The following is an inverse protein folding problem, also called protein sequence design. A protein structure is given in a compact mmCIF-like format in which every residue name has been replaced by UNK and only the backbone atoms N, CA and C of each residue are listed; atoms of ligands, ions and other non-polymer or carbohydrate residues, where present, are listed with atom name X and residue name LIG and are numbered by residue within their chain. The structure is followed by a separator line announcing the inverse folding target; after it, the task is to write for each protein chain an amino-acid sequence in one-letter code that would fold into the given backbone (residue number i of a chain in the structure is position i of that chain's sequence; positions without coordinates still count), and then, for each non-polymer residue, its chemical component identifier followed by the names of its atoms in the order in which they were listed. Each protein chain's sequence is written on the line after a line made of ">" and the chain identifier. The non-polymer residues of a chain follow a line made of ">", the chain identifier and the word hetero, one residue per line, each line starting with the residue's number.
data_IF_009242235810
#
_entry.id   IF_009242235810
#
_cell.length_a   1.000
_cell.length_b   1.000
_cell.length_c   1.000
_cell.angle_alpha   90.00
_cell.angle_beta   90.00
_cell.angle_gamma   90.00
#
_symmetry.space_group_name_H-M   'P 1'
#
loop_
_entity.id
_entity.type
_entity.pdbx_description
1 polymer ?
#
# COMPACT_ATOMS: atom_id res chain seq x y z
N UNK A 1 10.89 26.48 -20.08
CA UNK A 1 11.55 26.90 -19.40
C UNK A 1 11.05 26.91 -17.59
N UNK A 2 9.95 26.86 -17.42
CA UNK A 2 9.18 27.50 -16.13
C UNK A 2 9.18 26.10 -15.00
N UNK A 3 8.44 24.85 -16.13
CA UNK A 3 8.11 24.02 -14.99
C UNK A 3 9.11 23.03 -14.97
N UNK A 4 10.21 23.13 -15.08
CA UNK A 4 11.50 22.36 -14.50
C UNK A 4 12.02 23.14 -13.00
N UNK A 5 11.44 24.86 -12.69
CA UNK A 5 12.26 25.82 -11.78
C UNK A 5 11.07 25.38 -10.33
N UNK A 6 10.02 24.87 -10.61
CA UNK A 6 8.92 24.49 -9.74
C UNK A 6 9.41 23.21 -9.09
N UNK A 7 9.75 22.03 -10.06
CA UNK A 7 10.49 20.69 -9.34
C UNK A 7 11.48 21.09 -8.65
N UNK A 8 12.45 21.54 -8.97
CA UNK A 8 13.98 21.68 -7.95
C UNK A 8 13.32 22.65 -6.83
N UNK A 9 12.64 23.53 -6.86
CA UNK A 9 12.52 24.29 -5.80
C UNK A 9 11.61 23.61 -4.44
N UNK A 10 10.90 22.96 -5.06
CA UNK A 10 10.08 21.62 -4.15
C UNK A 10 11.22 20.57 -3.46
N UNK A 11 12.33 19.89 -4.01
CA UNK A 11 13.12 19.37 -3.50
C UNK A 11 14.40 20.13 -2.38
N UNK A 12 14.17 21.21 -2.73
CA UNK A 12 15.40 22.32 -2.13
C UNK A 12 14.75 23.11 -0.67
N UNK A 13 13.32 23.03 -0.49
CA UNK A 13 12.38 23.81 0.91
C UNK A 13 11.62 23.62 1.41
N UNK A 14 11.53 21.86 2.59
CA UNK A 14 10.61 21.50 2.21
C UNK A 14 10.10 21.67 3.57
N UNK A 15 10.24 22.73 4.29
CA UNK A 15 9.57 23.16 5.84
C UNK A 15 9.33 24.31 5.82
N UNK A 16 9.63 25.90 5.10
CA UNK A 16 9.53 26.87 5.35
C UNK A 16 8.95 27.31 3.85
N UNK A 17 8.07 26.71 3.08
CA UNK A 17 7.84 27.12 2.29
C UNK A 17 6.35 28.27 2.07
N UNK A 18 5.89 29.37 2.07
CA UNK A 18 4.88 30.01 2.11
C UNK A 18 4.41 30.87 0.35
N UNK A 19 3.26 30.74 0.16
CA UNK A 19 2.78 31.36 -0.96
C UNK A 19 2.60 32.96 -0.73
N UNK A 20 2.84 33.13 -2.09
CA UNK A 20 2.32 34.68 -2.03
C UNK A 20 1.21 34.76 -2.41
N UNK A 21 0.42 35.27 -2.47
CA UNK A 21 -1.12 35.75 -2.90
C UNK A 21 -1.60 37.20 -3.16
N UNK A 22 -2.03 37.78 -4.16
CA UNK A 22 -2.36 38.47 -4.60
C UNK A 22 -4.59 38.61 -4.89
N UNK A 23 -5.13 39.16 -3.65
CA UNK A 23 -6.16 38.61 -3.53
C UNK A 23 -6.51 36.96 -3.67
N UNK A 24 -7.13 36.55 -4.79
CA UNK A 24 -7.30 34.98 -4.87
C UNK A 24 -6.78 34.04 -5.64
N UNK A 25 -5.28 35.13 -6.22
CA UNK A 25 -4.49 34.61 -6.67
C UNK A 25 -3.09 34.54 -6.59
N UNK A 26 -2.50 33.21 -6.79
CA UNK A 26 -1.32 32.85 -6.34
C UNK A 26 -0.37 33.51 -7.17
N UNK A 27 0.85 34.34 -6.92
CA UNK A 27 1.97 35.08 -7.53
C UNK A 27 3.29 34.43 -7.24
N UNK A 28 3.41 33.61 -6.66
CA UNK A 28 4.60 32.99 -5.96
C UNK A 28 5.12 31.76 -4.60
N UNK A 29 6.16 32.26 -4.02
CA UNK A 29 6.58 31.40 -3.31
C UNK A 29 7.96 32.19 -2.23
N UNK A 30 7.88 32.28 -1.38
CA UNK A 30 9.01 32.58 0.04
C UNK A 30 9.44 31.15 0.48
N UNK A 31 10.22 30.72 0.16
CA UNK A 31 11.07 29.71 0.96
C UNK A 31 12.61 30.21 1.39
N UNK A 32 12.58 29.01 2.71
CA UNK A 32 13.82 29.20 3.06
C UNK A 32 14.75 28.41 2.81
N UNK A 33 16.04 28.61 2.26
CA UNK A 33 17.09 27.98 2.11
C UNK A 33 17.92 27.05 3.11
N UNK A 34 17.62 25.74 3.10
CA UNK A 34 17.99 25.02 4.57
C UNK A 34 20.10 24.88 4.62
N UNK A 35 20.60 25.02 3.94
CA UNK A 35 21.78 25.17 3.73
C UNK A 35 22.77 26.67 4.62
N UNK A 36 21.81 27.61 4.52
CA UNK A 36 22.26 28.57 5.02
C UNK A 36 21.12 29.82 5.99
N UNK A 37 19.94 29.20 5.69
CA UNK A 37 18.61 29.39 6.46
C UNK A 37 18.64 30.90 6.40
N UNK A 38 18.69 31.58 5.14
CA UNK A 38 18.10 32.67 4.46
C UNK A 38 16.87 32.49 3.59
N UNK A 39 16.16 33.36 3.33
CA UNK A 39 14.52 33.23 2.73
C UNK A 39 14.73 33.76 1.27
N UNK A 40 14.00 33.46 0.49
CA UNK A 40 14.35 33.88 -1.10
C UNK A 40 12.64 33.80 -1.34
N UNK A 41 12.59 34.96 -2.09
CA UNK A 41 11.14 34.83 -2.80
C UNK A 41 11.40 34.71 -4.25
N UNK A 42 10.38 33.89 -4.92
CA UNK A 42 10.07 33.76 -6.55
C UNK A 42 9.13 33.93 -6.40
N UNK A 43 9.10 34.56 -7.28
CA UNK A 43 7.84 35.04 -8.69
C UNK A 43 7.21 34.43 -9.45
N UNK A 44 6.09 33.85 -9.80
CA UNK A 44 5.80 33.12 -10.92
C UNK A 44 4.71 34.02 -12.07
N UNK A 45 5.18 33.63 -12.89
CA UNK A 45 4.37 34.41 -14.55
C UNK A 45 3.49 33.66 -14.12
N UNK A 46 3.09 32.32 -14.23
CA UNK A 46 2.04 31.73 -14.88
C UNK A 46 1.45 30.95 -14.00
N UNK A 47 1.77 30.70 -13.04
CA UNK A 47 1.70 29.61 -11.66
C UNK A 47 2.35 28.81 -10.95
N UNK A 48 2.07 28.53 -9.49
CA UNK A 48 2.94 27.51 -8.72
C UNK A 48 2.22 26.32 -9.08
N UNK A 49 3.39 25.24 -8.88
CA UNK A 49 2.74 23.58 -9.19
C UNK A 49 2.89 23.30 -7.89
N UNK A 50 2.27 22.77 -7.24
CA UNK A 50 2.56 21.88 -5.53
C UNK A 50 3.07 20.73 -5.80
N UNK A 51 3.96 19.68 -5.87
CA UNK A 51 4.52 18.72 -6.23
C UNK A 51 5.29 18.14 -4.67
N UNK A 52 4.75 18.27 -3.48
CA UNK A 52 5.39 17.91 -2.28
C UNK A 52 5.42 16.78 -2.11
N UNK A 53 4.41 15.16 -2.83
CA UNK A 53 4.34 14.24 -2.25
C UNK A 53 3.55 14.16 -1.42
N UNK A 54 3.46 12.93 -0.27
CA UNK A 54 2.46 12.69 0.02
C UNK A 54 2.50 13.26 1.77
N UNK A 55 1.58 12.59 2.55
CA UNK A 55 1.40 12.81 4.37
C UNK A 55 1.11 12.05 5.01
N UNK A 56 2.11 10.95 4.36
CA UNK A 56 2.26 9.70 5.92
C UNK A 56 3.19 9.48 6.74
N UNK A 57 3.68 10.53 6.87
CA UNK A 57 5.07 10.99 7.49
C UNK A 57 4.08 11.77 8.49
N UNK A 58 2.85 12.38 8.71
CA UNK A 58 2.27 13.11 9.61
C UNK A 58 1.29 12.77 10.22
N UNK A 59 1.27 12.65 11.26
CA UNK A 59 0.45 11.37 12.51
C UNK A 59 -0.66 12.41 12.53
N UNK A 60 -1.14 13.63 12.52
CA UNK A 60 -2.35 14.15 12.68
C UNK A 60 -2.92 14.19 11.69
N UNK A 61 -2.44 14.15 10.17
CA UNK A 61 -2.92 14.08 8.78
C UNK A 61 -3.77 12.85 8.62
N UNK A 62 -2.59 11.59 9.24
CA UNK A 62 -2.82 10.29 9.07
C UNK A 62 -4.15 9.88 9.84
N UNK A 63 -4.31 10.72 11.19
CA UNK A 63 -5.05 10.65 12.29
C UNK A 63 -6.28 11.10 11.28
N UNK A 64 -6.44 11.59 10.99
CA UNK A 64 -7.41 12.69 10.46
C UNK A 64 -8.05 12.17 9.08
N UNK A 65 -7.35 11.24 8.54
CA UNK A 65 -7.68 10.99 7.10
C UNK A 65 -7.66 9.34 6.96
N UNK A 66 -7.30 8.28 7.91
CA UNK A 66 -7.21 6.90 7.96
C UNK A 66 -7.56 6.63 8.99
N UNK A 67 -8.93 6.07 9.24
CA UNK A 67 -9.45 5.93 10.15
C UNK A 67 -9.14 4.39 11.06
N UNK A 68 -9.06 3.49 9.97
CA UNK A 68 -8.23 1.98 9.70
C UNK A 68 -6.90 2.15 10.46
N UNK A 69 -6.13 2.89 10.40
CA UNK A 69 -4.84 3.51 10.75
C UNK A 69 -5.05 3.78 12.24
N UNK A 70 -5.63 4.57 12.48
CA UNK A 70 -6.20 5.05 14.15
C UNK A 70 -6.63 4.25 15.04
N UNK A 71 -7.35 3.36 14.38
CA UNK A 71 -7.81 1.84 15.12
C UNK A 71 -6.80 0.82 14.92
N UNK A 72 -5.90 0.66 14.41
CA UNK A 72 -4.43 -0.29 14.47
C UNK A 72 -3.78 0.45 15.70
N UNK A 73 -3.58 1.75 15.52
CA UNK A 73 -2.87 2.01 16.83
C UNK A 73 -3.82 2.17 17.95
N UNK A 74 -4.60 2.10 18.26
CA UNK A 74 -5.33 2.49 19.46
C UNK A 74 -5.31 0.96 20.49
N UNK A 75 -5.49 -0.34 19.01
CA UNK A 75 -5.51 -1.47 19.72
C UNK A 75 -4.29 -2.11 19.84
N UNK A 76 -3.10 -1.81 18.84
CA UNK A 76 -1.59 -2.59 19.13
C UNK A 76 -0.85 -1.57 19.52
N UNK A 77 -0.77 -0.43 19.70
CA UNK A 77 0.09 0.50 20.19
C UNK A 77 0.97 0.82 18.51
N UNK A 78 0.92 0.18 17.37
CA UNK A 78 1.72 0.43 16.56
C UNK A 78 1.93 2.17 15.80
N UNK A 79 3.02 2.32 15.59
CA UNK A 79 3.14 3.51 15.01
C UNK A 79 2.88 3.45 13.45
N UNK A 80 1.45 4.58 13.38
CA UNK A 80 1.06 4.08 11.95
C UNK A 80 1.57 5.59 11.10
N UNK A 81 2.13 5.87 11.58
CA UNK A 81 3.24 6.87 10.41
C UNK A 81 4.75 6.12 9.91
N UNK A 82 4.32 6.24 8.49
CA UNK A 82 5.28 6.06 7.57
C UNK A 82 6.21 6.79 6.93
N UNK A 83 7.18 6.57 6.48
CA UNK A 83 7.98 7.27 6.09
C UNK A 83 8.75 8.07 6.85
N UNK A 84 9.76 9.04 6.34
CA UNK A 84 10.99 9.52 7.24
C UNK A 84 10.69 10.91 7.48
N UNK A 85 9.79 10.90 8.70
CA UNK A 85 9.72 12.37 9.33
C UNK A 85 10.97 13.10 9.27
N UNK A 86 11.95 12.46 9.54
CA UNK A 86 12.94 13.71 10.14
C UNK A 86 13.52 13.92 9.25
N UNK A 87 13.33 13.83 6.89
CA UNK A 87 13.86 14.62 6.24
C UNK A 87 12.71 15.38 5.82
N UNK A 88 11.63 15.61 6.47
CA UNK A 88 10.15 16.46 5.98
C UNK A 88 9.84 15.68 4.63
N UNK A 89 9.88 14.43 4.29
CA UNK A 89 9.62 13.97 2.91
C UNK A 89 8.13 13.89 3.25
N UNK A 90 7.24 13.29 2.64
CA UNK A 90 5.59 12.66 2.56
C UNK A 90 5.11 13.55 4.30
N UNK A 91 5.88 14.83 4.65
CA UNK A 91 4.70 15.56 5.77
C UNK A 91 3.34 16.25 5.53
N UNK A 92 2.85 15.88 4.13
CA UNK A 92 1.35 17.02 4.19
C UNK A 92 1.67 18.23 3.71
N UNK A 93 3.29 18.95 4.14
CA UNK A 93 3.49 20.55 3.90
C UNK A 93 2.43 20.99 2.22
N UNK A 94 2.97 20.02 1.23
CA UNK A 94 2.18 20.67 0.10
C UNK A 94 0.48 20.74 0.32
N UNK A 95 0.24 19.63 0.81
CA UNK A 95 -1.21 20.02 1.03
C UNK A 95 -2.18 21.15 1.80
N UNK A 96 -1.07 21.29 3.03
CA UNK A 96 -1.74 22.69 4.17
C UNK A 96 -0.91 24.03 2.85
N UNK A 97 -0.09 24.00 1.92
CA UNK A 97 0.31 24.99 1.34
C UNK A 97 -1.21 25.30 0.58
N UNK A 98 -2.03 24.32 0.31
CA UNK A 98 -3.02 24.58 -1.01
C UNK A 98 -3.85 25.14 -0.68
N UNK A 99 -4.31 24.49 1.67
CA UNK A 99 -5.50 24.57 1.82
C UNK A 99 -5.55 25.99 2.44
N UNK A 100 -4.21 26.34 3.24
CA UNK A 100 -3.65 28.00 3.24
C UNK A 100 -3.85 28.88 2.41
N UNK A 101 -4.02 29.17 0.74
CA UNK A 101 -3.98 29.53 -0.08
C UNK A 101 -5.77 29.74 -0.63
N UNK A 102 -6.07 28.62 0.62
CA UNK A 102 -7.84 28.45 0.14
C UNK A 102 -8.55 27.47 -0.16
N UNK A 103 -7.26 26.67 -0.83
CA UNK A 103 -7.82 25.10 -1.50
C UNK A 103 -8.38 24.45 -0.70
N UNK A 104 -9.46 23.02 -1.13
CA UNK A 104 -9.62 21.90 0.33
C UNK A 104 -9.57 20.98 -0.13
N UNK A 105 -8.98 19.99 0.67
CA UNK A 105 -8.76 18.11 0.26
C UNK A 105 -9.85 18.04 0.40
N UNK A 106 -9.89 16.46 -0.81
CA UNK A 106 -10.93 15.73 -0.97
C UNK A 106 -11.65 15.20 0.53
N UNK A 107 -13.18 14.92 0.24
CA UNK A 107 -13.56 14.20 1.79
C UNK A 107 -12.78 13.03 2.07
N UNK A 108 -12.63 12.71 2.99
CA UNK A 108 -12.28 11.58 3.56
C UNK A 108 -13.46 10.64 4.26
N UNK A 109 -12.98 9.19 5.25
CA UNK A 109 -11.89 8.79 5.04
C UNK A 109 -11.27 8.47 4.04
N UNK A 110 -9.65 8.04 3.62
CA UNK A 110 -9.55 7.91 2.66
C UNK A 110 -9.24 6.09 3.16
N UNK A 111 -9.28 5.22 2.21
CA UNK A 111 -8.68 4.03 1.90
C UNK A 111 -7.08 4.51 2.25
N UNK A 112 -6.30 3.68 3.09
CA UNK A 112 -4.81 3.21 2.79
C UNK A 112 -4.16 2.56 2.04
N UNK A 113 -3.18 2.74 1.18
CA UNK A 113 -2.41 1.96 0.66
C UNK A 113 -1.31 1.49 1.33
N UNK A 114 -1.14 0.61 2.58
CA UNK A 114 -0.23 -0.32 2.76
C UNK A 114 0.29 -1.09 2.50
N UNK A 115 1.50 -1.72 2.76
CA UNK A 115 2.48 -2.46 2.16
C UNK A 115 1.69 -3.45 1.61
N UNK A 116 1.13 -4.29 0.78
CA UNK A 116 0.27 -5.55 0.45
C UNK A 116 1.11 -6.38 -0.43
N UNK A 117 2.27 -6.93 0.21
CA UNK A 117 2.50 -8.60 -0.32
C UNK A 117 1.72 -9.02 0.92
N UNK A 118 0.84 -9.94 0.48
CA UNK A 118 -0.14 -10.97 1.37
C UNK A 118 1.25 -12.07 2.35
N UNK A 119 1.08 -12.37 3.32
CA UNK A 119 1.21 -13.17 4.22
C UNK A 119 2.06 -14.38 3.68
N UNK A 120 3.56 -14.62 3.78
CA UNK A 120 3.65 -15.97 3.22
C UNK A 120 4.68 -15.48 1.99
N UNK A 121 5.15 -16.61 1.39
CA UNK A 121 6.67 -16.43 -0.20
C UNK A 121 6.07 -16.18 -1.30
N UNK A 122 4.52 -16.00 -1.25
CA UNK A 122 3.91 -16.34 -2.61
C UNK A 122 3.50 -15.03 -2.96
N UNK A 123 3.71 -13.62 -2.44
CA UNK A 123 3.50 -11.71 -2.34
C UNK A 123 1.92 -12.05 -2.69
N UNK A 124 1.44 -11.52 -4.08
CA UNK A 124 -0.45 -11.51 -4.58
C UNK A 124 -0.54 -12.81 -5.04
N UNK A 125 -0.13 -13.96 -4.73
CA UNK A 125 -1.25 -15.14 -4.99
C UNK A 125 -2.40 -15.37 -4.19
N UNK A 126 -2.91 -16.25 -4.79
CA UNK A 126 -4.41 -16.43 -4.25
C UNK A 126 -4.19 -17.38 -3.57
N UNK A 127 -3.60 -17.67 -2.54
CA UNK A 127 -3.69 -18.13 -1.52
C UNK A 127 -4.87 -17.97 -0.83
N UNK A 128 -5.17 -19.04 -0.30
CA UNK A 128 -6.45 -18.64 1.32
C UNK A 128 -6.07 -17.96 2.55
N UNK A 129 -6.29 -16.92 3.05
CA UNK A 129 -6.64 -16.08 3.27
C UNK A 129 -7.76 -16.49 4.88
N UNK A 130 -7.16 -16.69 6.42
CA UNK A 130 -7.94 -16.47 7.21
C UNK A 130 -7.37 -15.29 8.49
N UNK A 131 -8.28 -14.92 8.93
CA UNK A 131 -8.67 -13.78 10.11
C UNK A 131 -7.83 -14.42 11.33
N UNK A 132 -7.23 -14.07 12.50
CA UNK A 132 -6.93 -14.27 14.04
C UNK A 132 -8.11 -15.22 14.23
N UNK A 133 -9.24 -15.46 14.38
CA UNK A 133 -10.66 -16.33 15.11
C UNK A 133 -10.37 -17.58 13.99
N UNK A 134 -9.68 -17.73 12.77
CA UNK A 134 -9.36 -19.21 11.82
C UNK A 134 -10.74 -18.75 10.67
N UNK A 135 -11.58 -17.35 10.46
CA UNK A 135 -12.14 -16.92 9.55
C UNK A 135 -11.78 -16.59 8.47
N UNK A 136 -11.96 -17.17 6.90
CA UNK A 136 -11.95 -16.75 5.51
C UNK A 136 -12.68 -14.91 5.56
N UNK A 137 -12.26 -14.53 4.98
CA UNK A 137 -12.93 -12.85 5.13
C UNK A 137 -12.66 -12.13 3.80
N UNK A 138 -12.40 -12.82 2.84
CA UNK A 138 -11.93 -11.75 1.31
C UNK A 138 -12.21 -13.07 0.08
N UNK A 139 -11.86 -12.08 -0.78
CA UNK A 139 -11.64 -12.61 -1.94
C UNK A 139 -9.93 -12.29 -2.35
N UNK A 140 -9.48 -13.60 -2.34
CA UNK A 140 -7.95 -13.43 -2.35
C UNK A 140 -7.20 -13.32 -3.68
N UNK A 141 -7.93 -13.44 -4.71
CA UNK A 141 -7.92 -12.86 -6.30
C UNK A 141 -7.89 -11.71 -6.12
N UNK A 142 -8.79 -10.35 -5.74
CA UNK A 142 -9.41 -9.24 -5.78
C UNK A 142 -7.54 -8.73 -5.20
N UNK A 143 -6.93 -8.63 -5.84
CA UNK A 143 -5.53 -7.71 -5.30
C UNK A 143 -5.74 -6.19 -5.01
N UNK A 144 -6.71 -5.62 -5.47
CA UNK A 144 -7.39 -3.83 -5.70
C UNK A 144 -7.36 -3.70 -3.99
N UNK A 145 -8.50 -4.41 -3.22
CA UNK A 145 -8.77 -4.65 -2.22
C UNK A 145 -8.19 -4.98 -1.04
N UNK A 146 -7.24 -5.59 -1.30
CA UNK A 146 -6.23 -6.92 -0.60
C UNK A 146 -5.81 -6.06 0.70
N UNK A 147 -5.42 -4.93 0.93
CA UNK A 147 -4.80 -4.26 1.76
C UNK A 147 -5.94 -3.67 2.91
N UNK A 148 -6.47 -2.90 2.30
CA UNK A 148 -7.77 -2.70 3.35
C UNK A 148 -8.98 -3.46 3.72
N UNK A 149 -9.26 -4.97 3.46
CA UNK A 149 -9.80 -6.08 3.89
C UNK A 149 -9.07 -6.36 5.00
N UNK A 150 -7.54 -6.60 4.92
CA UNK A 150 -6.36 -7.00 5.73
C UNK A 150 -6.63 -6.00 6.92
N UNK A 151 -6.42 -4.85 6.74
CA UNK A 151 -6.51 -3.52 7.75
C UNK A 151 -7.78 -3.60 8.68
N UNK A 152 -9.11 -3.92 8.25
CA UNK A 152 -10.22 -4.48 9.07
C UNK A 152 -10.57 -5.33 9.60
N UNK A 153 -9.76 -6.41 9.83
CA UNK A 153 -9.52 -7.84 10.50
C UNK A 153 -9.36 -7.54 11.78
N UNK A 154 -9.78 -8.31 12.69
CA UNK A 154 -9.41 -8.59 14.32
C UNK A 154 -8.05 -8.24 14.49
N UNK A 155 -7.62 -7.25 15.22
CA UNK A 155 -6.14 -7.49 16.00
C UNK A 155 -5.10 -7.00 14.26
N UNK A 156 -5.72 -7.05 13.12
CA UNK A 156 -4.99 -6.86 12.26
C UNK A 156 -3.90 -8.58 11.81
N UNK A 157 -4.28 -9.28 12.85
CA UNK A 157 -3.18 -10.46 12.22
C UNK A 157 -4.48 -11.03 11.44
N UNK A 158 -3.61 -11.96 10.35
CA UNK A 158 -4.10 -12.78 9.62
C UNK A 158 -2.74 -14.29 9.21
N UNK A 159 -3.49 -15.38 8.19
CA UNK A 159 -2.48 -15.87 7.98
C UNK A 159 -2.70 -16.78 6.15
N UNK A 160 -1.69 -17.21 5.67
CA UNK A 160 -2.30 -17.63 4.62
C UNK A 160 -1.53 -19.20 4.43
N UNK A 161 -3.02 -20.07 4.26
CA UNK A 161 -2.56 -21.15 3.89
C UNK A 161 -2.59 -22.22 2.40
N UNK A 162 -1.32 -22.83 2.48
CA UNK A 162 -1.48 -23.72 0.98
C UNK A 162 -0.81 -24.60 1.57
N UNK A 163 -0.93 -25.68 0.29
CA UNK A 163 -0.63 -26.96 0.81
C UNK A 163 0.57 -27.94 0.33
N UNK A 164 0.58 -29.39 0.04
CA UNK A 164 1.88 -29.54 -1.08
C UNK A 164 1.75 -29.35 -2.22
N UNK A 165 0.50 -29.05 -2.74
CA UNK A 165 0.38 -28.74 -3.78
C UNK A 165 0.90 -27.09 -4.35
N UNK A 166 1.68 -26.36 -3.64
CA UNK A 166 2.25 -25.22 -3.42
C UNK A 166 2.90 -24.55 -4.90
N UNK A 167 3.44 -25.73 -5.74
CA UNK A 167 3.52 -25.48 -7.07
C UNK A 167 1.88 -24.75 -8.28
N UNK A 168 1.71 -25.23 -7.70
CA UNK A 168 0.40 -24.76 -8.97
C UNK A 168 0.06 -22.94 -8.27
N UNK A 169 0.27 -22.18 -7.28
CA UNK A 169 0.35 -21.59 -7.13
C UNK A 169 1.38 -20.23 -7.91
N UNK A 170 2.64 -21.26 -8.34
CA UNK A 170 3.59 -20.08 -8.64
C UNK A 170 2.98 -19.50 -10.39
N UNK A 171 1.95 -20.15 -10.81
CA UNK A 171 1.73 -19.76 -11.71
C UNK A 171 0.67 -18.72 -11.93
N UNK A 172 0.26 -18.12 -10.71
CA UNK A 172 -0.54 -16.63 -10.35
C UNK A 172 0.62 -15.39 -9.85
N UNK A 173 2.12 -16.43 -9.30
CA UNK A 173 2.44 -15.32 -9.16
C UNK A 173 3.36 -14.44 -10.36
N UNK A 174 3.14 -12.79 -9.78
CA UNK A 174 3.49 -12.21 -10.80
C UNK A 174 4.79 -11.16 -10.13
N UNK A 175 5.55 -10.36 -10.87
CA UNK A 175 6.80 -9.80 -10.85
C UNK A 175 6.36 -8.33 -10.18
N UNK A 176 4.89 -8.01 -9.94
CA UNK A 176 4.20 -6.92 -9.50
C UNK A 176 5.29 -6.46 -8.41
N UNK A 177 5.18 -5.51 -8.12
CA UNK A 177 5.64 -4.43 -6.85
C UNK A 177 6.23 -5.35 -5.97
N UNK A 178 7.65 -5.75 -7.10
CA UNK A 178 8.47 -6.90 -6.34
C UNK A 178 8.35 -8.18 -6.21
N UNK A 179 7.20 -8.57 -6.61
CA UNK A 179 7.39 -10.05 -6.35
C UNK A 179 8.38 -10.71 -6.81
N UNK A 180 8.27 -11.82 -6.32
CA UNK A 180 9.61 -13.22 -7.11
C UNK A 180 9.06 -13.34 -8.24
N UNK A 181 10.11 -13.25 -9.64
CA UNK A 181 9.72 -13.72 -10.44
C UNK A 181 10.28 -15.67 -10.15
N UNK A 182 9.09 -16.18 -10.64
CA UNK A 182 9.30 -17.60 -10.55
C UNK A 182 9.89 -18.36 -11.34
N UNK A 183 9.67 -17.51 -13.22
CA UNK A 183 9.99 -17.63 -14.07
C UNK A 183 11.67 -17.88 -14.11
N UNK A 184 12.31 -17.74 -13.11
CA UNK A 184 13.75 -17.88 -12.96
C UNK A 184 13.96 -19.37 -12.42
N UNK A 185 14.19 -20.27 -12.67
CA UNK A 185 14.82 -21.86 -12.27
C UNK A 185 15.18 -21.52 -11.24
N UNK A 186 16.47 -21.02 -10.64
CA UNK A 186 17.48 -20.61 -9.66
C UNK A 186 16.53 -20.47 -8.22
N UNK A 187 15.30 -19.63 -8.57
CA UNK A 187 14.53 -19.13 -7.38
C UNK A 187 13.74 -20.49 -6.85
N UNK A 188 13.21 -21.31 -8.00
CA UNK A 188 12.51 -22.53 -7.81
C UNK A 188 13.04 -23.15 -6.84
N UNK A 189 14.30 -23.79 -7.68
CA UNK A 189 15.06 -24.51 -6.83
C UNK A 189 15.35 -24.12 -5.55
N UNK A 190 16.16 -23.15 -5.56
CA UNK A 190 15.85 -22.86 -3.78
C UNK A 190 14.73 -22.99 -3.27
N UNK A 191 13.57 -22.62 -3.55
CA UNK A 191 12.58 -22.84 -2.52
C UNK A 191 12.02 -24.01 -2.61
N UNK A 192 12.53 -24.67 -3.71
CA UNK A 192 12.49 -26.21 -3.32
C UNK A 192 13.08 -26.97 -1.98
N UNK A 193 14.72 -26.51 -2.26
CA UNK A 193 15.41 -26.79 -0.70
C UNK A 193 14.88 -26.63 0.19
N UNK A 194 14.29 -25.27 0.15
CA UNK A 194 13.98 -24.28 1.57
C UNK A 194 13.16 -24.88 2.49
N UNK A 195 11.58 -25.12 1.21
CA UNK A 195 10.80 -26.40 2.24
C UNK A 195 10.95 -27.99 2.23
N UNK A 196 11.88 -28.57 2.04
CA UNK A 196 12.04 -29.66 2.48
C UNK A 196 12.17 -29.62 4.14
N UNK A 197 12.65 -28.90 4.36
CA UNK A 197 12.81 -28.51 6.24
C UNK A 197 11.75 -27.72 6.76
N UNK A 198 10.58 -27.00 6.15
CA UNK A 198 9.33 -26.56 6.85
C UNK A 198 9.03 -27.36 7.45
N UNK A 199 8.48 -28.56 7.17
CA UNK A 199 7.75 -29.63 8.61
C UNK A 199 8.47 -29.93 9.48
N UNK A 200 10.14 -30.06 9.40
CA UNK A 200 11.10 -30.34 10.59
C UNK A 200 10.86 -30.05 11.33
N UNK A 201 11.09 -28.17 11.14
CA UNK A 201 11.15 -27.26 11.50
C UNK A 201 9.66 -27.19 13.09
N UNK A 202 8.66 -27.63 12.11
CA UNK A 202 7.04 -27.48 12.95
C UNK A 202 6.67 -26.00 13.49
N UNK A 203 6.55 -26.44 14.64
CA UNK A 203 6.20 -24.89 15.60
C UNK A 203 7.34 -23.44 15.55
N UNK A 204 8.65 -23.85 15.32
CA UNK A 204 9.48 -23.01 15.09
C UNK A 204 9.28 -22.40 14.06
N UNK A 205 9.03 -22.97 12.54
CA UNK A 205 8.43 -22.48 10.97
C UNK A 205 10.30 -22.29 10.90
N UNK A 206 10.09 -22.37 9.66
CA UNK A 206 11.54 -22.22 8.64
C UNK A 206 11.33 -21.03 8.21
N UNK A 207 12.42 -20.34 7.75
CA UNK A 207 12.73 -19.32 6.76
C UNK A 207 12.95 -19.65 5.36
N UNK A 208 11.70 -19.29 4.74
CA UNK A 208 12.05 -19.65 3.36
C UNK A 208 12.99 -18.23 2.56
N UNK A 209 13.69 -18.58 1.78
CA UNK A 209 14.39 -17.92 1.02
C UNK A 209 13.17 -17.70 -0.46
N UNK A 210 13.04 -16.58 -0.91
CA UNK A 210 12.17 -16.32 -1.99
C UNK A 210 13.24 -15.34 -2.82
N UNK A 211 13.52 -15.63 -4.16
CA UNK A 211 14.65 -15.17 -4.99
C UNK A 211 14.24 -13.58 -5.42
N UNK A 212 15.06 -12.47 -5.50
CA UNK A 212 14.44 -11.19 -5.63
C UNK A 212 15.77 -10.53 -6.21
N UNK A 213 15.09 -9.96 -7.27
CA UNK A 213 15.65 -9.04 -8.24
C UNK A 213 17.04 -7.73 -6.98
N UNK A 214 16.82 -7.77 -5.52
CA UNK A 214 17.33 -6.70 -5.27
C UNK A 214 18.59 -7.34 -4.65
N UNK A 215 19.48 -6.58 -4.01
CA UNK A 215 21.04 -7.44 -3.44
C UNK A 215 20.31 -7.80 -1.81
N UNK A 216 18.80 -7.15 -1.36
CA UNK A 216 18.61 -7.06 -0.31
C UNK A 216 18.24 -8.50 0.50
N UNK A 217 18.68 -9.37 0.43
CA UNK A 217 18.64 -10.64 0.91
C UNK A 217 17.61 -10.50 2.38
N UNK A 218 17.53 -9.88 3.07
CA UNK A 218 17.01 -9.29 4.35
C UNK A 218 15.38 -9.22 4.37
N UNK A 219 15.28 -9.42 3.06
CA UNK A 219 13.59 -8.66 2.81
C UNK A 219 13.17 -9.75 2.05
N UNK A 220 14.07 -10.63 1.89
CA UNK A 220 13.54 -11.66 1.02
C UNK A 220 13.49 -13.11 1.54
N UNK A 221 12.67 -13.14 2.79
CA UNK A 221 13.00 -14.50 4.05
C UNK A 221 11.04 -14.34 4.80
N UNK A 222 10.78 -15.23 4.31
CA UNK A 222 9.77 -15.22 5.30
C UNK A 222 9.67 -16.52 5.98
N UNK A 223 9.06 -16.65 7.33
CA UNK A 223 8.86 -17.56 7.98
C UNK A 223 7.29 -18.69 7.31
N UNK A 224 7.48 -19.79 7.05
CA UNK A 224 6.61 -20.79 7.12
C UNK A 224 6.58 -21.33 7.81
N UNK A 225 5.38 -22.13 8.54
CA UNK A 225 4.79 -23.08 9.07
C UNK A 225 4.96 -24.62 8.61
N UNK A 226 5.08 -25.58 8.51
CA UNK A 226 4.20 -27.24 8.11
C UNK A 226 4.04 -27.76 8.93
N UNK A 227 3.10 -28.52 8.46
CA UNK A 227 2.28 -29.79 9.47
C UNK A 227 1.99 -30.66 8.30
N UNK A 228 1.47 -31.84 8.90
CA UNK A 228 0.90 -32.89 8.39
C UNK A 228 -0.51 -33.11 8.34
N UNK A 229 -0.97 -32.25 9.01
CA UNK A 229 -3.08 -32.17 9.81
C UNK A 229 -2.98 -30.40 9.73
N UNK A 230 -3.93 -29.82 9.44
CA UNK A 230 -4.60 -28.63 9.58
C UNK A 230 -4.77 -28.17 10.76
N UNK A 231 -5.01 -29.34 12.06
CA UNK A 231 -4.94 -28.64 13.23
C UNK A 231 -3.72 -28.47 13.63
N UNK A 232 -2.68 -29.50 13.58
CA UNK A 232 -1.65 -29.39 14.03
C UNK A 232 -0.65 -27.49 13.01
N UNK A 233 -1.08 -28.00 12.12
CA UNK A 233 -0.64 -26.26 11.40
C UNK A 233 -1.23 -24.73 12.17
N UNK A 234 -2.90 -25.37 12.43
CA UNK A 234 -3.39 -23.68 13.11
C UNK A 234 -2.25 -23.94 14.12
N UNK A 235 -2.41 -24.71 14.91
CA UNK A 235 -1.40 -24.73 16.44
C UNK A 235 -0.50 -24.39 16.15
N UNK A 236 0.58 -24.61 15.06
CA UNK A 236 1.48 -23.62 14.86
C UNK A 236 1.55 -21.97 14.12
N UNK A 237 0.54 -21.83 13.58
CA UNK A 237 0.26 -20.44 13.10
C UNK A 237 -0.57 -19.39 14.50
N UNK A 238 -0.80 -20.18 15.85
CA UNK A 238 -0.76 -19.61 17.02
C UNK A 238 -2.27 -19.43 17.16
N UNK A 239 -3.23 -20.46 16.79
CA UNK A 239 -4.77 -20.84 17.09
C UNK A 239 -5.19 -21.28 18.26
N UNK A 240 -5.94 -21.23 18.98
CA UNK A 240 -6.26 -22.20 20.25
C UNK A 240 -7.51 -22.20 20.69
N UNK A 241 -7.62 -23.57 20.80
CA UNK A 241 -9.06 -23.73 21.31
C UNK A 241 -10.11 -23.84 20.16
N UNK A 242 -11.24 -22.68 20.15
CA UNK A 242 -12.36 -23.11 19.10
C UNK A 242 -12.15 -22.47 17.64
N UNK A 243 -11.00 -21.21 18.14
CA UNK A 243 -10.47 -21.42 16.49
C UNK A 243 -9.26 -21.75 15.89
N UNK A 244 -8.86 -22.94 16.23
CA UNK A 244 -8.54 -23.98 15.93
C UNK A 244 -9.56 -24.99 14.82
N UNK A 245 -10.95 -25.19 15.38
CA UNK A 245 -11.76 -25.88 15.05
C UNK A 245 -12.26 -24.99 13.74
N UNK A 246 -12.57 -23.71 14.08
CA UNK A 246 -12.94 -22.59 12.63
C UNK A 246 -11.85 -22.65 11.87
N UNK A 247 -10.72 -22.82 12.11
CA UNK A 247 -9.65 -22.59 11.21
C UNK A 247 -9.75 -24.03 10.11
N UNK A 248 -9.82 -24.99 10.56
CA UNK A 248 -10.16 -26.62 10.23
C UNK A 248 -11.34 -26.35 8.72
N UNK A 249 -12.62 -26.04 10.21
CA UNK A 249 -13.87 -25.68 9.13
C UNK A 249 -13.75 -24.82 7.96
N UNK A 250 -13.12 -23.80 7.94
CA UNK A 250 -12.95 -22.60 6.98
C UNK A 250 -11.79 -23.37 5.78
N UNK A 251 -10.96 -23.90 5.77
CA UNK A 251 -10.28 -24.96 4.87
C UNK A 251 -11.16 -25.95 4.21
N UNK A 252 -11.68 -26.75 5.01
CA UNK A 252 -13.26 -27.74 4.84
C UNK A 252 -13.95 -27.21 3.70
N UNK A 253 -14.58 -26.02 4.03
CA UNK A 253 -15.64 -25.33 3.63
C UNK A 253 -15.14 -24.73 1.96
N UNK A 254 -13.53 -24.08 2.20
CA UNK A 254 -12.87 -23.53 0.81
C UNK A 254 -13.11 -25.01 0.32
N UNK A 255 -12.52 -25.92 0.49
CA UNK A 255 -12.02 -27.24 -0.31
C UNK A 255 -13.87 -27.60 -1.11
N UNK A 256 -14.67 -27.55 -0.37
CA UNK A 256 -15.99 -27.43 -0.86
C UNK A 256 -16.02 -26.74 -2.10
N UNK A 257 -15.58 -25.59 -1.81
CA UNK A 257 -15.72 -24.24 -2.86
C UNK A 257 -15.21 -24.64 -4.28
N UNK A 258 -13.72 -25.24 -3.89
CA UNK A 258 -13.23 -25.48 -4.78
C UNK A 258 -13.77 -26.59 -6.02
N UNK A 259 -14.32 -27.67 -4.85
CA UNK A 259 -15.25 -28.60 -5.85
C UNK A 259 -16.19 -28.13 -6.20
N UNK A 260 -16.79 -27.46 -6.32
CA UNK A 260 -18.25 -27.03 -6.47
C UNK A 260 -17.87 -26.59 -7.91
N UNK A 261 -16.63 -25.91 -7.90
CA UNK A 261 -15.68 -24.62 -9.12
C UNK A 261 -16.69 -23.33 -9.22
N UNK A 262 -17.36 -22.94 -7.82
CA UNK A 262 -17.85 -21.60 -7.63
C UNK A 262 -17.42 -21.60 -5.78
N UNK A 263 -17.08 -20.31 -5.74
CA UNK A 263 -16.86 -19.56 -4.82
C UNK A 263 -18.14 -18.30 -4.58
N UNK A 264 -19.92 -19.05 -3.63
CA UNK A 264 -20.07 -18.57 -3.32
C UNK A 264 -19.95 -17.51 -2.32
N UNK A 265 -19.38 -17.53 -1.60
CA UNK A 265 -18.85 -16.78 -0.43
C UNK A 265 -18.20 -15.35 -0.75
N UNK A 266 -17.35 -15.15 -1.52
CA UNK A 266 -16.62 -14.35 -1.88
C UNK A 266 -16.37 -13.78 -3.46
N UNK A 267 -16.74 -14.16 -4.13
CA UNK A 267 -16.68 -14.91 -5.62
C UNK A 267 -15.33 -15.01 -6.28
N UNK A 268 -14.43 -15.30 -5.34
CA UNK A 268 -13.04 -15.74 -6.46
C UNK A 268 -13.27 -16.69 -7.27
N UNK A 269 -12.72 -16.10 -8.07
CA UNK A 269 -12.88 -17.00 -9.81
C UNK A 269 -12.44 -18.13 -9.64
N UNK A 270 -12.43 -19.33 -10.45
CA UNK A 270 -12.28 -20.53 -10.24
C UNK A 270 -10.94 -20.74 -10.73
N UNK A 271 -10.50 -20.42 -11.78
CA UNK A 271 -8.98 -20.13 -12.10
C UNK A 271 -8.24 -20.27 -11.37
N UNK A 272 -8.35 -19.52 -9.69
CA UNK A 272 -7.59 -19.40 -8.85
C UNK A 272 -8.04 -19.68 -7.68
N UNK A 273 -9.15 -21.11 -7.55
CA UNK A 273 -9.35 -21.92 -6.69
C UNK A 273 -8.41 -23.55 -6.97
N UNK A 274 -7.56 -23.03 -5.34
CA UNK A 274 -6.92 -24.43 -5.33
C UNK A 274 -7.46 -25.13 -4.38
N UNK A 275 -7.60 -26.38 -4.46
CA UNK A 275 -8.20 -27.19 -3.19
C UNK A 275 -6.98 -27.45 -2.11
N UNK A 276 -7.45 -26.95 -1.01
CA UNK A 276 -5.92 -27.54 0.17
C UNK A 276 -5.95 -29.08 0.52
N UNK A 277 -5.99 -30.53 -0.01
CA UNK A 277 -5.89 -31.39 0.16
C UNK A 277 -5.10 -32.15 0.09
N UNK A 278 -3.62 -31.99 -0.19
CA UNK A 278 -2.96 -32.76 -0.10
C UNK A 278 -1.87 -32.17 0.67
N UNK A 279 -1.96 -32.80 1.72
CA UNK A 279 -0.25 -32.61 2.96
C UNK A 279 0.85 -32.90 2.46
N UNK A 280 1.66 -32.19 3.05
CA UNK A 280 2.14 -31.56 4.15
C UNK A 280 1.25 -30.08 3.90
N UNK A 281 0.24 -29.38 4.90
CA UNK A 281 -0.48 -28.06 4.98
C UNK A 281 1.09 -26.98 5.00
N UNK A 282 0.81 -26.17 4.90
CA UNK A 282 2.12 -24.46 4.92
C UNK A 282 0.87 -23.10 5.50
N UNK A 283 1.57 -22.69 6.50
CA UNK A 283 0.72 -21.15 6.81
C UNK A 283 2.05 -20.21 6.40
N UNK A 284 1.93 -18.98 6.65
CA UNK A 284 2.55 -17.68 7.18
C UNK A 284 2.17 -17.33 7.82
N UNK A 285 2.34 -16.41 8.77
CA UNK A 285 1.48 -15.59 9.77
C UNK A 285 1.82 -14.27 9.57
N UNK A 286 1.08 -13.21 9.19
CA UNK A 286 1.23 -11.67 9.51
C UNK A 286 0.76 -11.14 10.40
N UNK A 287 0.96 -10.41 11.04
CA UNK A 287 0.63 -9.05 11.69
C UNK A 287 0.54 -7.54 11.08
N UNK A 288 -0.48 -6.69 10.89
CA UNK A 288 0.05 -5.69 10.18
C UNK A 288 0.66 -4.44 11.21
N UNK A 289 1.44 -5.32 11.83
CA UNK A 289 2.65 -4.74 13.10
C UNK A 289 3.38 -3.72 11.76
N UNK A 290 3.84 -4.01 10.45
CA UNK A 290 4.59 -3.49 9.85
C UNK A 290 3.64 -3.08 8.62
N UNK A 291 2.53 -3.35 8.32
CA UNK A 291 1.51 -3.09 7.10
C UNK A 291 0.67 -1.38 7.63
N UNK A 292 0.32 -1.49 8.61
CA UNK A 292 -0.14 -0.05 8.98
C UNK A 292 0.79 1.09 8.52
N UNK A 293 2.00 0.41 7.75
CA UNK A 293 2.67 1.57 7.47
C UNK A 293 2.00 2.17 5.63
N UNK A 294 1.52 3.55 6.20
CA UNK A 294 1.17 3.44 4.52
C UNK A 294 1.97 4.15 3.82
N UNK A 295 2.61 3.17 2.71
CA UNK A 295 2.78 3.51 1.40
C UNK A 295 3.03 4.91 0.47
N UNK A 296 1.61 5.31 0.55
CA UNK A 296 1.15 6.18 0.02
C UNK A 296 -0.26 6.75 0.01
N UNK A 297 -0.23 7.83 0.72
CA UNK A 297 -1.78 8.69 0.36
C UNK A 297 -2.51 8.73 -0.58
N UNK A 298 -3.38 8.56 -0.46
CA UNK A 298 -4.76 8.29 -1.72
C UNK A 298 -5.16 9.83 -1.83
N UNK A 299 -5.68 10.74 -0.83
CA UNK A 299 -6.45 11.63 -1.16
C UNK A 299 -5.44 12.38 -1.22
N UNK A 300 -5.81 14.16 -1.63
CA UNK A 300 -5.41 15.03 -2.34
C UNK A 300 -6.07 16.39 -2.07
N UNK A 301 -5.80 17.66 -2.70
CA UNK A 301 -6.09 18.44 -2.87
C UNK A 301 -7.40 18.21 -4.19
N UNK A 302 -8.40 18.86 -3.68
CA UNK A 302 -9.69 19.23 -4.78
C UNK A 302 -8.93 20.10 -6.06
N UNK A 303 -9.19 19.27 -7.02
CA UNK A 303 -8.62 20.07 -8.64
C UNK A 303 -10.12 20.05 -9.72
N UNK A 304 -9.60 20.66 -10.46
CA UNK A 304 -10.46 20.48 -12.18
C UNK A 304 -9.67 19.98 -13.00
N UNK A 305 -9.85 19.94 -13.84
CA UNK A 305 -9.44 18.84 -15.06
C UNK A 305 -7.70 19.42 -15.53
N UNK A 306 -7.58 20.53 -15.28
CA UNK A 306 -6.27 21.03 -16.04
C UNK A 306 -5.21 21.08 -14.60
N UNK A 307 -5.79 20.34 -12.99
CA UNK A 307 -4.95 20.15 -12.00
C UNK A 307 -5.01 21.41 -10.95
N UNK A 308 -5.91 22.35 -11.72
CA UNK A 308 -5.99 23.59 -10.98
C UNK A 308 -6.93 23.46 -9.65
N UNK A 309 -6.28 24.13 -8.21
CA UNK A 309 -6.56 23.65 -6.88
C UNK A 309 -8.04 24.46 -6.89
N UNK A 310 -9.32 23.94 -5.77
CA UNK A 310 -10.36 24.14 -5.87
C UNK A 310 -10.89 24.75 -4.52
N UNK A 311 -11.24 26.01 -4.71
CA UNK A 311 -11.85 26.24 -3.20
C UNK A 311 -12.81 25.71 -2.61
N UNK A 312 -13.70 26.13 -1.58
CA UNK A 312 -15.06 25.58 -1.25
C UNK A 312 -15.97 26.17 -2.20
N UNK A 313 -15.99 26.87 -2.32
CA UNK A 313 -16.53 27.58 -3.30
C UNK A 313 -16.70 26.88 -5.18
N UNK A 314 -15.79 25.91 -5.21
CA UNK A 314 -15.99 25.10 -6.31
C UNK A 314 -14.63 25.84 -7.56
N UNK A 315 -14.46 27.26 -7.21
CA UNK A 315 -14.05 28.05 -7.96
C UNK A 315 -12.10 27.41 -7.82
N UNK A 316 -11.45 27.80 -8.93
CA UNK A 316 -10.36 27.44 -8.91
C UNK A 316 -9.40 28.90 -8.26
N UNK A 317 -8.52 28.91 -7.78
CA UNK A 317 -7.62 29.47 -6.73
C UNK A 317 -6.55 29.67 -7.94
N UNK A 318 -7.06 31.18 -8.61
CA UNK A 318 -6.12 31.53 -10.03
C UNK A 318 -4.44 31.37 -9.38
N UNK A 319 -3.71 30.69 -10.75
CA UNK A 319 -2.15 30.25 -10.61
C UNK A 319 -1.93 29.13 -9.56
N UNK A 320 -2.83 28.18 -8.87
CA UNK A 320 -2.48 27.37 -7.92
C UNK A 320 -2.63 25.65 -8.97
N UNK A 321 -1.73 25.16 -8.91
CA UNK A 321 -1.68 24.14 -9.40
C UNK A 321 -1.69 22.63 -8.46
N UNK A 322 -1.87 21.39 -7.88
CA UNK A 322 -1.79 20.44 -7.55
C UNK A 322 -1.19 19.02 -8.63
N UNK A 323 -0.09 18.53 -8.28
CA UNK A 323 0.07 17.24 -9.02
C UNK A 323 0.68 16.25 -8.30
N UNK A 324 1.08 14.86 -8.57
CA UNK A 324 1.59 14.00 -8.35
C UNK A 324 0.65 13.53 -7.11
N UNK A 325 1.31 12.93 -6.05
CA UNK A 325 0.57 12.45 -4.37
C UNK A 325 -0.21 13.73 -3.55
N UNK A 326 0.10 15.13 -4.22
CA UNK A 326 -0.37 16.54 -3.71
C UNK A 326 -1.94 16.63 -4.40
N UNK A 327 -1.75 15.54 -5.41
CA UNK A 327 -3.30 16.06 -6.31
C UNK A 327 -4.67 14.81 -5.46
N UNK A 328 -5.85 14.97 -5.72
CA UNK A 328 -7.17 14.51 -4.84
C UNK A 328 -7.72 13.94 -6.23
N UNK A 329 -8.98 13.12 -5.57
CA UNK A 329 -9.57 12.27 -6.51
C UNK A 329 -8.97 11.53 -7.86
N UNK A 330 -7.56 11.01 -7.52
CA UNK A 330 -6.81 10.12 -8.19
C UNK A 330 -7.29 8.58 -8.42
N UNK A 331 -8.18 8.44 -6.56
CA UNK A 331 -8.44 7.23 -6.27
C UNK A 331 -9.86 7.25 -5.42
N UNK A 332 -10.48 6.38 -5.81
CA UNK A 332 -11.83 6.64 -5.45
C UNK A 332 -12.28 5.93 -3.80
N UNK A 333 -11.78 4.68 -3.41
CA UNK A 333 -11.90 3.87 -2.40
C UNK A 333 -10.76 2.75 -2.01
N UNK A 334 -9.95 3.06 -2.90
CA UNK A 334 -8.70 1.53 -3.24
C UNK A 334 -7.95 2.13 -4.57
N UNK A 335 -6.58 1.68 -4.07
CA UNK A 335 -5.01 1.82 -5.18
C UNK A 335 -5.08 0.32 -5.76
N UNK A 336 -5.42 0.95 -7.06
CA UNK A 336 -4.83 -0.29 -8.02
C UNK A 336 -3.93 -1.07 -8.46
N UNK A 337 -3.33 -1.97 -7.00
CA UNK A 337 -2.15 -2.88 -6.87
C UNK A 337 -1.96 -3.73 -8.38
N UNK A 338 -2.60 -3.71 -9.20
CA UNK A 338 -2.60 -4.66 -10.26
C UNK A 338 -1.59 -3.77 -11.24
N UNK A 339 -1.61 -2.81 -11.35
CA UNK A 339 -0.92 -1.56 -11.75
C UNK A 339 0.40 -1.39 -11.46
N UNK A 340 1.57 -1.96 -11.42
CA UNK A 340 3.02 -2.09 -11.06
C UNK A 340 3.14 -0.53 -11.82
N UNK A 341 4.02 0.39 -10.86
CA UNK A 341 3.96 1.83 -10.99
C UNK A 341 3.10 2.84 -11.38
N UNK A 342 2.19 2.86 -10.92
CA UNK A 342 1.03 3.72 -11.15
C UNK A 342 1.04 5.08 -10.57
N UNK A 343 1.56 4.95 -9.53
CA UNK A 343 1.77 6.48 -8.79
C UNK A 343 2.40 7.33 -8.97
N UNK A 344 3.92 6.69 -9.48
CA UNK A 344 4.85 7.49 -10.36
C UNK A 344 4.18 7.58 -11.94
N UNK A 345 3.50 6.54 -12.69
CA UNK A 345 3.05 7.05 -14.02
C UNK A 345 1.94 8.13 -13.91
N UNK A 346 1.18 7.98 -13.01
CA UNK A 346 0.10 9.49 -13.00
C UNK A 346 1.25 10.58 -12.16
N UNK A 347 1.93 10.64 -11.51
CA UNK A 347 3.02 11.85 -11.02
C UNK A 347 3.42 12.27 -11.99
N UNK A 348 3.96 11.59 -13.30
CA UNK A 348 4.86 11.82 -14.28
C UNK A 348 3.50 12.31 -15.57
N UNK A 349 1.95 12.21 -15.50
CA UNK A 349 1.38 12.22 -16.61
C UNK A 349 0.98 13.98 -16.13
N UNK A 350 0.59 13.66 -14.85
CA UNK A 350 0.07 14.90 -14.02
C UNK A 350 0.89 16.52 -14.72
N UNK A 351 2.44 15.92 -14.52
CA UNK A 351 3.52 17.38 -14.64
C UNK A 351 3.35 17.49 -16.01
N UNK A 352 3.19 16.86 -16.74
CA UNK A 352 3.57 16.60 -18.22
C UNK A 352 2.10 17.39 -18.80
N UNK A 353 0.81 16.97 -18.18
CA UNK A 353 -0.25 17.82 -18.65
C UNK A 353 -0.30 19.03 -18.58
N UNK A 354 0.16 19.48 -16.81
CA UNK A 354 0.19 20.87 -15.85
C UNK A 354 1.28 21.73 -16.97
N UNK A 355 2.74 21.02 -16.98
CA UNK A 355 3.54 21.56 -17.51
C UNK A 355 2.76 22.23 -19.28
N UNK A 356 2.40 21.42 -19.87
CA UNK A 356 1.73 21.76 -21.27
C UNK A 356 0.34 22.49 -21.40
N UNK A 357 -0.30 22.69 -20.48
CA UNK A 357 -1.74 23.58 -19.96
C UNK A 357 -0.74 24.80 -19.87
N UNK A 358 0.56 25.06 -18.96
CA UNK A 358 1.34 26.06 -18.53
C UNK A 358 1.82 26.76 -19.52
N UNK A 359 2.51 25.85 -20.24
CA UNK A 359 3.10 26.22 -21.81
C UNK A 359 2.44 27.14 -22.99
N UNK A 360 1.29 26.76 -22.84
CA UNK A 360 0.04 27.22 -24.15
C UNK A 360 -0.55 28.96 -23.83
N UNK A 361 -0.14 29.05 -21.93
CA UNK A 361 -0.95 30.31 -21.43
C UNK A 361 0.34 31.62 -21.51
#
# INVERSE_FOLDING_TARGET
>A
MGASFAATAGLIYKQHTVLTMDGKKVTGAIVKDTKNGTYKKFLANTGVVIAMGAFQANPKMVAQYFREAVELQAFRGVDITSGDAGTGRDSGYGHRLGCWAGGRMEAGPYASLANVSGPGPFGFAPTLQLNCKGERFMNEGDFNAMANRINRQPLGIYCNVFDGKWREYLNFCGTNHGGVDFGVPEYVAQWEEDMKHVVDAGAKGYVVRHGCLTERADMQQTPVYGANTLEELAGYLGYEGEAVERFVASVEHYNELCRAGADTDFGKKADFMVPLDTAPYYGSVASNTTTAGIAVTLGGLVTDSNMQVLGDDDEPIESLFAVGNCLGGRYALTYPSVLAGNSIGMAMTNGYCVGKYLGEK
#
